data_IF_326747975353
#
_entry.id   IF_326747975353
#
_cell.length_a   1.000
_cell.length_b   1.000
_cell.length_c   1.000
_cell.angle_alpha   90.00
_cell.angle_beta   90.00
_cell.angle_gamma   90.00
#
_symmetry.space_group_name_H-M   'P 1'
#
loop_
_entity.id
_entity.type
_entity.pdbx_description
1 polymer ?
#
# COMPACT_ATOMS: atom_id res chain seq x y z
N UNK A 1 25.08 -10.05 54.26
CA UNK A 1 23.50 -10.34 54.17
C UNK A 1 23.04 -8.85 53.34
N UNK A 2 23.77 -8.07 53.70
CA UNK A 2 23.43 -6.43 53.17
C UNK A 2 23.17 -6.05 51.57
N UNK A 3 24.45 -6.58 51.32
CA UNK A 3 24.54 -6.71 49.73
C UNK A 3 23.58 -7.78 48.59
N UNK A 4 23.41 -8.89 49.04
CA UNK A 4 22.44 -9.73 48.56
C UNK A 4 20.84 -8.74 48.30
N UNK A 5 21.01 -8.54 49.46
CA UNK A 5 19.76 -7.00 49.58
C UNK A 5 19.34 -6.23 48.56
N UNK A 6 20.54 -5.85 48.56
CA UNK A 6 20.59 -4.41 47.11
C UNK A 6 20.67 -5.01 45.87
N UNK A 7 20.71 -6.56 45.71
CA UNK A 7 20.67 -7.14 44.20
C UNK A 7 19.33 -7.32 44.09
N UNK A 8 18.60 -7.58 45.18
CA UNK A 8 17.45 -8.17 44.57
C UNK A 8 16.39 -6.61 44.51
N UNK A 9 16.71 -5.96 45.02
CA UNK A 9 15.81 -4.58 45.33
C UNK A 9 16.44 -3.98 43.85
N UNK A 10 17.43 -3.47 43.11
CA UNK A 10 18.06 -3.67 42.08
C UNK A 10 17.49 -4.01 40.59
N UNK A 11 17.03 -5.64 41.18
CA UNK A 11 16.19 -6.52 39.87
C UNK A 11 15.13 -6.46 39.91
N UNK A 12 14.36 -6.07 41.16
CA UNK A 12 12.79 -5.69 41.38
C UNK A 12 12.91 -4.24 40.58
N UNK A 13 13.72 -3.34 40.26
CA UNK A 13 13.25 -1.83 40.11
C UNK A 13 13.58 -1.88 38.70
N UNK A 14 14.84 -3.02 37.96
CA UNK A 14 14.37 -3.33 36.59
C UNK A 14 13.26 -4.13 35.87
N UNK A 15 12.85 -5.28 36.62
CA UNK A 15 11.77 -5.82 35.82
C UNK A 15 11.09 -5.00 35.95
N UNK A 16 10.15 -3.73 37.01
CA UNK A 16 9.02 -3.12 36.56
C UNK A 16 9.32 -1.96 35.35
N UNK A 17 10.45 -1.25 35.57
CA UNK A 17 11.21 -0.53 34.76
C UNK A 17 11.09 -1.37 33.06
N UNK A 18 11.20 -2.26 33.22
CA UNK A 18 11.16 -3.31 32.11
C UNK A 18 9.74 -3.70 31.49
N UNK A 19 8.84 -3.72 32.41
CA UNK A 19 7.29 -4.24 32.01
C UNK A 19 6.49 -2.53 31.98
N UNK A 20 7.18 -1.67 32.11
CA UNK A 20 6.47 -0.15 32.30
C UNK A 20 6.64 0.06 30.85
N UNK A 21 8.26 -0.21 30.29
CA UNK A 21 8.07 0.11 28.98
C UNK A 21 7.76 -0.36 28.02
N UNK A 22 7.41 -1.93 28.37
CA UNK A 22 7.21 -3.15 27.15
C UNK A 22 5.50 -2.97 27.16
N UNK A 23 4.65 -1.89 28.13
CA UNK A 23 3.59 -2.19 28.49
C UNK A 23 2.94 -0.33 27.83
N UNK A 24 4.24 0.71 27.70
CA UNK A 24 3.80 1.65 27.35
C UNK A 24 3.25 2.01 25.69
N UNK A 25 2.44 2.62 25.69
CA UNK A 25 2.20 3.15 24.12
C UNK A 25 3.21 3.79 23.38
N UNK A 26 4.00 3.24 22.52
CA UNK A 26 4.68 3.91 22.24
C UNK A 26 4.04 5.14 21.01
N UNK A 27 4.61 6.50 21.36
CA UNK A 27 3.49 7.53 20.08
C UNK A 27 4.12 7.53 18.81
N UNK A 28 3.56 6.96 18.09
CA UNK A 28 3.53 7.06 16.81
C UNK A 28 3.72 8.92 16.24
N UNK A 29 5.03 8.57 15.22
CA UNK A 29 5.52 10.32 14.76
C UNK A 29 4.06 10.63 13.85
N UNK A 30 3.54 11.72 14.80
CA UNK A 30 2.01 12.67 14.11
C UNK A 30 2.64 13.38 13.10
N UNK A 31 2.47 13.41 11.63
CA UNK A 31 2.75 13.90 10.74
C UNK A 31 0.95 15.09 10.85
N UNK A 32 1.38 16.35 11.16
CA UNK A 32 0.41 17.56 10.94
C UNK A 32 -0.21 17.05 9.35
N UNK A 33 -0.79 16.99 8.88
CA UNK A 33 -1.52 17.12 7.26
C UNK A 33 -1.87 18.31 7.50
N UNK A 34 -1.12 18.98 6.41
CA UNK A 34 -1.31 20.58 6.17
C UNK A 34 -2.35 20.46 5.25
N UNK A 35 -3.25 21.21 5.28
CA UNK A 35 -4.86 21.24 4.45
C UNK A 35 -4.17 22.14 3.10
N UNK A 36 -4.06 21.80 2.15
CA UNK A 36 -3.81 21.97 0.75
C UNK A 36 -5.29 23.01 0.48
N UNK A 37 -4.96 24.23 0.42
CA UNK A 37 -5.59 24.97 -0.31
C UNK A 37 -5.90 24.49 -1.99
N UNK A 38 -7.63 24.54 -2.31
CA UNK A 38 -7.70 23.59 -3.36
C UNK A 38 -8.29 25.10 -4.22
N UNK A 39 -7.85 25.54 -5.23
CA UNK A 39 -7.93 26.50 -5.68
C UNK A 39 -9.78 26.74 -6.70
N UNK A 40 -10.09 27.77 -6.24
CA UNK A 40 -11.66 27.80 -6.89
C UNK A 40 -11.93 27.87 -8.12
N UNK A 41 -13.02 27.20 -8.64
CA UNK A 41 -13.49 26.97 -10.11
C UNK A 41 -13.34 27.89 -10.96
N UNK A 42 -12.90 26.95 -11.94
CA UNK A 42 -12.42 28.49 -13.05
C UNK A 42 -13.76 28.87 -14.00
N UNK A 43 -13.77 29.87 -13.97
CA UNK A 43 -15.06 30.89 -14.33
C UNK A 43 -14.83 29.96 -16.34
N UNK A 44 -15.87 29.58 -16.55
CA UNK A 44 -16.41 29.31 -18.10
C UNK A 44 -16.60 29.94 -19.05
N UNK A 45 -16.32 31.16 -18.74
CA UNK A 45 -16.59 32.30 -20.18
C UNK A 45 -15.42 33.30 -21.01
N UNK A 46 -14.59 32.51 -21.10
CA UNK A 46 -13.37 33.17 -21.40
C UNK A 46 -13.15 32.41 -22.68
N UNK A 47 -13.76 32.27 -24.12
CA UNK A 47 -13.23 32.71 -25.18
C UNK A 47 -13.38 31.55 -25.86
N UNK A 48 -14.47 31.27 -26.67
CA UNK A 48 -14.83 30.50 -27.68
C UNK A 48 -13.82 31.58 -29.10
N UNK A 49 -12.97 30.30 -29.33
CA UNK A 49 -11.85 29.99 -30.26
C UNK A 49 -12.20 28.70 -30.82
N UNK A 50 -12.46 28.62 -32.54
CA UNK A 50 -12.99 27.73 -33.37
C UNK A 50 -12.23 26.31 -32.90
N UNK A 51 -12.76 25.41 -32.46
CA UNK A 51 -12.83 24.26 -32.14
C UNK A 51 -12.56 23.14 -33.61
N UNK A 52 -11.21 22.52 -33.47
CA UNK A 52 -11.28 21.47 -34.44
C UNK A 52 -12.24 20.06 -34.51
N UNK A 53 -12.46 19.62 -35.86
CA UNK A 53 -13.78 18.64 -35.62
C UNK A 53 -13.44 17.64 -34.57
N UNK A 54 -14.43 17.42 -33.88
CA UNK A 54 -13.85 16.43 -33.03
C UNK A 54 -13.81 14.83 -33.01
N UNK A 55 -12.33 14.53 -32.73
CA UNK A 55 -12.38 13.10 -33.13
C UNK A 55 -13.24 11.96 -32.54
N UNK A 56 -13.74 11.32 -33.57
CA UNK A 56 -15.05 9.98 -33.03
C UNK A 56 -14.27 9.47 -31.97
N UNK A 57 -15.00 8.80 -30.61
CA UNK A 57 -14.77 9.08 -29.64
C UNK A 57 -13.96 7.31 -29.54
N UNK A 58 -13.73 6.90 -30.44
CA UNK A 58 -12.65 5.81 -30.68
C UNK A 58 -11.41 6.62 -30.59
N UNK A 59 -10.92 7.85 -31.36
CA UNK A 59 -9.75 8.12 -31.55
C UNK A 59 -8.94 8.35 -30.31
N UNK A 60 -10.02 8.92 -29.44
CA UNK A 60 -9.84 9.54 -27.97
C UNK A 60 -9.36 8.47 -26.78
N UNK A 61 -9.99 6.97 -27.41
CA UNK A 61 -9.70 5.88 -26.64
C UNK A 61 -8.38 5.54 -26.86
N UNK A 62 -8.20 5.53 -28.28
CA UNK A 62 -6.91 4.89 -29.26
C UNK A 62 -5.40 5.86 -28.99
N UNK A 63 -5.60 7.20 -28.63
CA UNK A 63 -5.06 7.92 -27.76
C UNK A 63 -4.47 7.75 -26.65
N UNK A 64 -3.38 6.85 -26.38
CA UNK A 64 -2.44 5.99 -25.20
C UNK A 64 -2.21 7.54 -24.31
N UNK A 65 -3.46 8.71 -23.93
CA UNK A 65 -3.22 10.04 -23.56
C UNK A 65 -2.35 9.61 -22.22
N UNK A 66 -2.02 8.52 -21.32
CA UNK A 66 -1.59 8.59 -20.27
C UNK A 66 -0.02 7.48 -20.38
N UNK A 67 0.33 7.20 -21.42
CA UNK A 67 1.63 7.28 -21.69
C UNK A 67 2.51 8.21 -22.15
N UNK A 68 3.77 8.75 -21.87
CA UNK A 68 4.78 9.17 -21.77
C UNK A 68 5.11 10.01 -23.22
N UNK A 69 4.90 8.58 -23.92
CA UNK A 69 5.42 8.92 -25.16
C UNK A 69 4.25 8.52 -26.41
N UNK A 70 3.25 8.64 -25.79
CA UNK A 70 1.87 8.65 -26.64
C UNK A 70 1.74 7.32 -27.08
N UNK A 71 2.61 6.30 -27.67
CA UNK A 71 2.72 4.92 -27.90
C UNK A 71 1.30 4.32 -28.23
N UNK A 72 0.81 3.71 -29.48
CA UNK A 72 0.03 3.02 -29.19
C UNK A 72 0.05 1.58 -28.78
N UNK A 73 -0.31 0.57 -28.12
CA UNK A 73 -0.29 -0.32 -27.36
C UNK A 73 0.20 -1.41 -28.54
N UNK A 74 0.95 -2.19 -28.27
CA UNK A 74 1.25 -3.12 -30.01
C UNK A 74 0.23 -4.13 -30.07
N UNK A 75 -0.47 -5.00 -28.47
CA UNK A 75 -1.36 -5.86 -28.71
C UNK A 75 -2.28 -5.44 -27.75
N UNK A 76 -3.55 -5.24 -28.64
CA UNK A 76 -5.05 -5.21 -27.95
C UNK A 76 -6.24 -5.73 -28.57
N UNK A 77 -5.77 -6.10 -29.16
CA UNK A 77 -7.09 -7.51 -30.19
C UNK A 77 -6.41 -8.81 -30.35
N UNK A 78 -6.88 -9.89 -29.79
CA UNK A 78 -6.80 -10.98 -30.20
C UNK A 78 -7.85 -11.20 -31.11
N UNK A 79 -7.53 -11.43 -32.42
CA UNK A 79 -8.11 -12.57 -33.57
C UNK A 79 -8.25 -13.94 -32.85
N UNK A 80 -9.59 -14.69 -33.05
CA UNK A 80 -9.62 -16.03 -32.75
C UNK A 80 -8.89 -16.99 -33.66
N UNK A 81 -7.98 -17.67 -33.35
CA UNK A 81 -7.35 -18.77 -33.59
C UNK A 81 -6.01 -18.59 -33.28
N UNK A 82 -5.19 -17.64 -32.61
CA UNK A 82 -3.85 -17.55 -31.74
C UNK A 82 -3.63 -18.51 -30.24
N UNK A 83 -3.18 -19.57 -30.46
CA UNK A 83 -3.16 -20.46 -29.02
C UNK A 83 -2.72 -19.87 -28.38
N UNK A 84 -2.97 -19.37 -27.00
CA UNK A 84 -2.66 -18.81 -26.33
C UNK A 84 -1.46 -19.68 -25.50
N UNK A 85 -0.02 -19.08 -25.03
CA UNK A 85 0.68 -19.21 -24.23
C UNK A 85 0.32 -19.73 -22.94
N UNK A 86 1.19 -20.96 -22.36
CA UNK A 86 0.62 -21.35 -20.85
C UNK A 86 0.92 -20.42 -20.03
N UNK A 87 -0.33 -19.66 -19.48
CA UNK A 87 -0.49 -18.99 -18.38
C UNK A 87 0.19 -19.86 -17.41
N UNK A 88 1.18 -19.68 -16.54
CA UNK A 88 2.01 -19.95 -15.31
C UNK A 88 1.14 -20.29 -13.94
N UNK A 89 0.74 -20.82 -13.33
CA UNK A 89 -0.11 -20.96 -12.40
C UNK A 89 -0.02 -20.05 -11.33
N UNK A 90 -0.29 -18.44 -12.07
CA UNK A 90 0.23 -17.34 -10.64
C UNK A 90 -0.70 -17.47 -9.15
N UNK A 91 -0.26 -18.64 -8.42
CA UNK A 91 -0.63 -18.16 -7.00
C UNK A 91 -0.87 -17.17 -6.48
N UNK A 92 -2.01 -16.64 -5.96
CA UNK A 92 -2.54 -15.18 -5.08
C UNK A 92 -1.38 -14.04 -5.06
N UNK A 93 -0.34 -13.41 -5.40
CA UNK A 93 0.22 -12.62 -5.49
C UNK A 93 0.02 -11.75 -4.42
N UNK A 94 0.20 -11.44 -3.06
CA UNK A 94 -0.37 -10.90 -2.40
C UNK A 94 0.53 -9.99 -2.19
N UNK A 95 0.15 -8.84 -2.90
CA UNK A 95 0.91 -7.19 -3.11
C UNK A 95 0.45 -6.02 -1.85
N UNK A 96 1.79 -5.55 -1.25
CA UNK A 96 1.33 -4.37 0.34
C UNK A 96 1.47 -3.44 -0.75
N UNK A 97 0.69 -3.00 -1.42
CA UNK A 97 1.04 -1.01 -1.77
C UNK A 97 1.36 -0.22 -0.70
N UNK A 98 1.07 -0.23 0.59
CA UNK A 98 0.61 0.89 1.54
C UNK A 98 0.44 0.38 2.64
N UNK A 99 1.38 0.98 4.08
CA UNK A 99 0.80 1.10 5.08
C UNK A 99 0.61 2.78 5.70
N UNK A 100 -0.53 2.61 6.43
CA UNK A 100 -1.11 4.01 7.24
C UNK A 100 -1.41 4.03 8.23
N UNK A 101 -0.72 4.64 8.88
CA UNK A 101 -1.41 5.15 10.60
C UNK A 101 -1.99 6.10 10.94
N UNK A 102 -3.63 5.88 11.59
CA UNK A 102 -4.57 6.63 11.83
C UNK A 102 -4.73 6.20 13.30
N UNK A 103 -5.71 7.29 13.80
CA UNK A 103 -6.20 7.79 15.41
C UNK A 103 -6.21 6.13 15.57
N UNK A 104 -7.13 4.88 15.03
CA UNK A 104 -7.71 3.86 15.20
C UNK A 104 -5.99 2.59 15.30
N UNK A 105 -4.86 3.30 14.94
CA UNK A 105 -3.74 2.76 14.88
C UNK A 105 -3.26 1.94 13.15
N UNK A 106 -2.41 1.13 13.05
CA UNK A 106 -1.64 1.07 11.62
C UNK A 106 -2.78 -0.10 11.22
N UNK A 107 -2.82 0.05 9.92
CA UNK A 107 -3.28 -0.50 8.37
C UNK A 107 -2.73 -0.31 7.32
N UNK A 108 -2.81 -1.55 7.04
CA UNK A 108 -2.10 -2.12 5.93
C UNK A 108 -2.93 -1.66 4.29
N UNK A 109 -2.66 -1.74 3.00
CA UNK A 109 -3.02 -1.74 1.92
C UNK A 109 -2.72 -2.77 0.80
N UNK A 110 -3.41 -4.36 0.64
CA UNK A 110 -2.96 -5.18 0.47
C UNK A 110 -3.75 -5.94 -0.68
N UNK A 111 -3.12 -6.23 -2.01
CA UNK A 111 -4.23 -6.66 -2.69
C UNK A 111 -4.13 -8.58 -2.78
N UNK A 112 -5.19 -8.69 -2.45
CA UNK A 112 -5.27 -9.95 -2.19
C UNK A 112 -6.41 -10.91 -2.76
N UNK A 113 -7.26 -10.42 -3.67
CA UNK A 113 -8.31 -11.08 -4.46
C UNK A 113 -8.18 -11.05 -5.79
N UNK A 114 -7.77 -12.09 -6.44
CA UNK A 114 -7.80 -12.11 -8.44
C UNK A 114 -9.14 -11.70 -8.89
N UNK A 115 -9.97 -11.66 -7.83
CA UNK A 115 -11.49 -11.43 -8.50
C UNK A 115 -11.54 -10.10 -8.41
N UNK A 116 -11.23 -8.91 -7.45
CA UNK A 116 -11.32 -7.83 -7.36
C UNK A 116 -10.38 -7.40 -7.66
N UNK A 117 -10.26 -5.84 -8.94
CA UNK A 117 -9.22 -5.66 -9.02
C UNK A 117 -8.99 -4.36 -8.18
N UNK A 118 -7.94 -4.33 -7.43
CA UNK A 118 -7.83 -3.00 -6.36
C UNK A 118 -7.14 -3.77 -5.31
N UNK A 119 -6.42 -3.03 -4.57
CA UNK A 119 -5.67 -3.01 -3.18
C UNK A 119 -6.69 -2.58 -2.17
N UNK A 120 -7.12 -3.73 -1.10
CA UNK A 120 -8.28 -3.46 0.31
C UNK A 120 -6.92 -3.01 1.08
N UNK A 121 -8.29 -2.67 2.02
CA UNK A 121 -7.68 -2.21 3.68
C UNK A 121 -7.73 -2.96 4.61
N UNK A 122 -7.17 -3.14 5.27
CA UNK A 122 -7.27 -4.36 6.32
C UNK A 122 -6.09 -3.94 7.49
N UNK A 123 -7.11 -4.66 8.82
CA UNK A 123 -6.48 -4.18 9.84
C UNK A 123 -5.48 -5.25 10.51
N UNK A 124 -4.62 -5.10 11.58
CA UNK A 124 -4.51 -6.35 12.31
C UNK A 124 -5.48 -7.12 13.15
N UNK A 125 -5.53 -8.59 12.26
CA UNK A 125 -6.46 -9.50 13.05
C UNK A 125 -7.23 -9.76 12.11
N UNK A 126 -7.28 -9.28 10.74
CA UNK A 126 -8.20 -9.12 9.48
C UNK A 126 -7.65 -10.87 8.91
N UNK A 127 -8.11 -11.60 8.09
CA UNK A 127 -8.61 -12.02 7.14
C UNK A 127 -8.03 -11.50 5.75
N UNK A 128 -6.97 -11.86 5.55
CA UNK A 128 -6.31 -11.99 4.05
C UNK A 128 -5.61 -12.36 2.95
N UNK A 129 -6.81 -13.19 2.63
CA UNK A 129 -6.61 -14.57 1.06
C UNK A 129 -6.32 -15.47 1.93
N UNK A 130 -7.02 -15.94 3.23
CA UNK A 130 -7.16 -16.67 3.75
C UNK A 130 -6.60 -17.05 5.23
N UNK A 131 -5.21 -16.16 5.16
CA UNK A 131 -4.12 -16.11 6.55
C UNK A 131 -4.73 -14.33 7.80
N UNK A 132 -4.56 -14.62 8.29
CA UNK A 132 -4.57 -13.89 9.44
C UNK A 132 -3.48 -12.99 9.78
N UNK A 133 -3.72 -11.01 9.55
CA UNK A 133 -2.62 -10.25 9.90
C UNK A 133 -2.32 -10.36 11.41
N UNK A 134 -1.27 -10.79 11.42
CA UNK A 134 -0.51 -10.48 13.25
C UNK A 134 0.36 -9.37 13.46
N UNK A 135 1.14 -8.64 12.58
CA UNK A 135 1.81 -7.48 12.35
C UNK A 135 1.74 -6.44 11.56
N UNK A 136 1.84 -5.17 11.58
CA UNK A 136 2.17 -4.14 10.62
C UNK A 136 2.83 -3.66 11.08
N UNK A 137 4.45 -3.16 10.67
CA UNK A 137 5.42 -2.49 11.02
C UNK A 137 5.38 -1.27 9.85
N UNK A 138 6.67 -0.82 10.11
CA UNK A 138 6.72 0.60 9.50
C UNK A 138 6.35 0.27 7.60
N UNK A 139 7.23 -0.85 7.49
CA UNK A 139 7.43 -1.47 6.03
C UNK A 139 7.13 -2.27 6.06
N UNK A 140 6.67 -3.39 6.40
CA UNK A 140 6.30 -5.13 6.54
C UNK A 140 5.13 -5.35 6.99
N UNK A 141 4.73 -6.15 6.49
CA UNK A 141 3.07 -6.91 7.00
C UNK A 141 3.14 -8.09 7.12
N UNK A 142 3.26 -9.12 8.03
CA UNK A 142 3.11 -10.46 8.44
C UNK A 142 1.55 -11.18 8.38
N UNK A 143 1.21 -12.11 8.07
CA UNK A 143 0.21 -12.99 7.65
C UNK A 143 0.78 -14.35 8.41
N UNK A 144 -0.28 -14.91 9.42
CA UNK A 144 0.15 -16.17 9.67
C UNK A 144 -0.72 -16.97 8.67
N UNK A 145 0.25 -17.72 7.88
CA UNK A 145 -0.45 -18.59 6.65
C UNK A 145 -0.22 -19.94 7.39
N UNK A 146 -0.89 -21.55 7.31
CA UNK A 146 -0.59 -22.84 7.57
C UNK A 146 0.47 -23.45 7.08
N UNK A 147 1.26 -22.26 6.29
CA UNK A 147 2.73 -22.81 6.03
C UNK A 147 3.65 -22.12 6.48
N UNK A 148 3.51 -21.22 7.24
CA UNK A 148 4.53 -20.43 8.23
C UNK A 148 4.37 -18.60 8.29
N UNK A 149 5.08 -17.73 8.32
CA UNK A 149 4.67 -16.70 8.82
C UNK A 149 4.86 -15.75 7.34
N UNK A 150 4.17 -15.62 6.64
CA UNK A 150 4.18 -14.75 5.30
C UNK A 150 4.55 -13.14 5.94
N UNK A 151 5.81 -12.99 5.07
CA UNK A 151 5.99 -11.33 5.23
C UNK A 151 5.86 -11.02 4.06
N UNK A 152 5.02 -9.78 3.94
CA UNK A 152 4.58 -8.71 2.61
C UNK A 152 5.86 -7.50 3.07
N UNK A 153 6.93 -7.19 2.04
CA UNK A 153 7.10 -5.94 2.07
C UNK A 153 6.64 -4.97 0.95
N UNK A 154 6.36 -3.73 1.45
CA UNK A 154 6.75 -2.43 0.43
C UNK A 154 7.47 -2.46 -0.43
N UNK A 155 6.88 -2.70 -2.16
CA UNK A 155 8.03 -2.45 -3.20
C UNK A 155 8.93 -0.92 -2.70
N UNK A 156 10.22 -0.97 -2.58
CA UNK A 156 10.74 0.33 -2.10
C UNK A 156 11.18 1.09 -3.76
N UNK A 157 10.13 1.87 -3.31
CA UNK A 157 10.53 3.21 -4.28
C UNK A 157 11.76 3.67 -4.60
N UNK A 158 12.20 2.96 -6.39
CA UNK A 158 13.46 3.20 -6.50
C UNK A 158 13.10 4.74 -6.96
N UNK A 159 13.85 5.69 -6.45
CA UNK A 159 14.09 6.93 -6.49
C UNK A 159 14.90 7.24 -7.70
N UNK A 160 14.40 6.83 -8.78
CA UNK A 160 14.83 7.24 -10.29
C UNK A 160 15.32 9.17 -10.42
N UNK A 161 16.90 8.34 -10.09
CA UNK A 161 17.70 10.12 -10.13
C UNK A 161 17.50 10.37 -11.38
N UNK A 162 17.18 11.96 -12.26
CA UNK A 162 17.62 11.87 -13.03
C UNK A 162 18.41 12.97 -13.31
N UNK A 163 19.46 12.72 -14.13
CA UNK A 163 20.58 12.81 -13.94
C UNK A 163 21.08 14.28 -14.36
#
# INVERSE_FOLDING_TARGET
>A
MTTVRGLYVVAAALLVAGLGLRLAPTPLPRVQAASLAVPAEVDPDRGSTSAPPVPAYNAIIAANIFSPDRAPPAVRFSLPGRAAAPTRPRGPTLQLYGITVGPDGAVAIIDADPNMSGAEIYRLGDLVAGARLIAITDSTVTLAEPSGPLVLRLPSAARRRVP
#
